data_IF_122805027621
#
_entry.id   IF_122805027621
#
_cell.length_a   1.000
_cell.length_b   1.000
_cell.length_c   1.000
_cell.angle_alpha   90.00
_cell.angle_beta   90.00
_cell.angle_gamma   90.00
#
_symmetry.space_group_name_H-M   'P 1'
#
loop_
_entity.id
_entity.type
_entity.pdbx_description
1 polymer ?
#
# COMPACT_ATOMS: atom_id res chain seq x y z
N UNK A 1 -0.04 0.41 -54.82
CA UNK A 1 -1.47 -0.13 -54.34
C UNK A 1 -1.36 -0.08 -53.16
N UNK A 2 -1.39 0.45 -51.86
CA UNK A 2 -3.14 -0.03 -50.87
C UNK A 2 -2.98 -1.39 -50.41
N UNK A 3 -3.14 -1.47 -49.00
CA UNK A 3 -3.61 -0.44 -47.96
C UNK A 3 -3.16 -1.47 -46.52
N UNK A 4 -2.55 -1.29 -45.50
CA UNK A 4 -3.13 -1.41 -44.48
C UNK A 4 -3.89 -2.34 -43.17
N UNK A 5 -3.55 -2.61 -42.45
CA UNK A 5 -4.12 -3.24 -40.76
C UNK A 5 -3.55 -4.75 -41.26
N UNK A 6 -3.23 -5.16 -39.36
CA UNK A 6 -3.91 -5.24 -38.39
C UNK A 6 -2.85 -5.41 -37.02
N UNK A 7 -3.26 -4.60 -35.59
CA UNK A 7 -2.53 -4.24 -34.64
C UNK A 7 -3.72 -5.19 -33.93
N UNK A 8 -2.98 -6.48 -33.57
CA UNK A 8 -3.77 -7.58 -32.63
C UNK A 8 -2.93 -7.31 -31.26
N UNK A 9 -4.33 -6.31 -30.36
CA UNK A 9 -4.42 -6.35 -29.09
C UNK A 9 -4.72 -7.34 -28.62
N UNK A 10 -3.74 -8.65 -27.64
CA UNK A 10 -3.79 -9.78 -26.57
C UNK A 10 -4.51 -8.67 -25.30
N UNK A 11 -5.67 -8.80 -25.20
CA UNK A 11 -6.51 -8.25 -24.37
C UNK A 11 -6.67 -9.55 -23.41
N UNK A 12 -6.12 -9.68 -22.55
CA UNK A 12 -6.17 -10.59 -21.11
C UNK A 12 -7.25 -10.48 -20.08
N UNK A 13 -8.26 -11.28 -20.84
CA UNK A 13 -9.45 -10.76 -19.62
C UNK A 13 -9.08 -11.84 -18.36
N UNK A 14 -8.33 -11.27 -17.14
CA UNK A 14 -8.09 -11.99 -15.99
C UNK A 14 -9.44 -11.41 -15.57
N UNK A 15 -10.37 -12.46 -15.20
CA UNK A 15 -11.73 -12.48 -14.72
C UNK A 15 -11.17 -12.33 -12.82
N UNK A 16 -11.17 -11.28 -12.26
CA UNK A 16 -10.98 -10.95 -11.20
C UNK A 16 -12.26 -11.63 -10.15
N UNK A 17 -11.73 -12.57 -9.44
CA UNK A 17 -12.91 -12.84 -8.62
C UNK A 17 -12.33 -12.38 -7.12
N UNK A 18 -13.01 -11.23 -7.10
CA UNK A 18 -13.15 -9.91 -5.98
C UNK A 18 -13.44 -11.14 -5.08
N UNK A 19 -12.98 -11.70 -4.48
CA UNK A 19 -12.78 -12.34 -3.11
C UNK A 19 -12.61 -11.13 -2.15
N UNK A 20 -13.25 -10.47 -1.93
CA UNK A 20 -13.47 -9.23 -0.60
C UNK A 20 -13.02 -10.05 0.45
N UNK A 21 -11.83 -11.04 0.88
CA UNK A 21 -11.39 -11.38 2.50
C UNK A 21 -11.15 -10.00 2.77
N UNK A 22 -12.12 -9.06 3.84
CA UNK A 22 -11.96 -7.93 4.45
C UNK A 22 -11.53 -8.82 5.99
N UNK A 23 -9.90 -8.36 5.70
CA UNK A 23 -9.26 -8.95 7.12
C UNK A 23 -9.18 -7.75 8.02
N UNK A 24 -9.72 -8.00 9.47
CA UNK A 24 -9.93 -7.50 10.65
C UNK A 24 -8.58 -7.03 11.34
N UNK A 25 -8.43 -5.33 11.17
CA UNK A 25 -7.70 -4.64 12.26
C UNK A 25 -7.35 -5.27 13.34
N UNK A 26 -6.05 -5.26 13.66
CA UNK A 26 -5.57 -5.74 14.68
C UNK A 26 -6.12 -5.04 15.74
N UNK A 27 -6.68 -4.68 17.28
CA UNK A 27 -6.70 -4.47 17.96
C UNK A 27 -5.82 -4.27 18.93
N UNK A 28 -5.03 -2.51 19.16
CA UNK A 28 -3.81 -2.64 20.11
C UNK A 28 -4.14 -1.85 21.23
N UNK A 29 -4.25 -2.54 22.92
CA UNK A 29 -4.48 -1.40 23.77
C UNK A 29 -3.80 -0.60 23.67
N UNK A 30 -4.37 0.85 23.59
CA UNK A 30 -3.80 2.24 23.59
C UNK A 30 -3.13 2.45 25.26
N UNK A 31 -1.20 2.67 25.49
CA UNK A 31 -0.94 2.94 26.25
C UNK A 31 -0.04 4.19 25.59
N UNK A 32 -0.70 5.05 26.77
CA UNK A 32 -0.91 6.75 26.68
C UNK A 32 1.16 7.19 26.64
N UNK A 33 1.13 7.75 26.12
CA UNK A 33 2.47 8.35 25.89
C UNK A 33 2.26 9.98 25.32
N UNK A 34 2.27 11.01 26.18
CA UNK A 34 2.12 12.82 26.22
C UNK A 34 3.48 13.11 25.65
N UNK A 35 3.70 13.14 24.85
CA UNK A 35 5.45 14.19 24.73
C UNK A 35 5.00 15.35 23.80
N UNK A 36 4.36 16.64 24.11
CA UNK A 36 3.73 17.77 23.63
C UNK A 36 5.14 18.54 22.76
N UNK A 37 6.09 18.29 23.10
CA UNK A 37 7.47 18.72 21.73
C UNK A 37 7.57 17.72 20.32
N UNK A 38 7.00 16.79 20.53
CA UNK A 38 6.61 16.03 19.20
C UNK A 38 6.42 16.33 17.99
N UNK A 39 6.22 17.40 17.21
CA UNK A 39 5.36 18.28 16.42
C UNK A 39 6.51 17.99 15.24
N UNK A 40 7.55 17.72 15.27
CA UNK A 40 8.60 17.78 14.13
C UNK A 40 8.95 16.18 13.57
N UNK A 41 8.21 14.82 13.94
CA UNK A 41 9.07 14.01 13.72
C UNK A 41 7.43 13.14 12.70
N UNK A 42 7.87 12.90 11.69
CA UNK A 42 6.84 12.50 10.47
C UNK A 42 6.55 11.43 10.63
N UNK A 43 5.28 10.89 11.72
CA UNK A 43 4.77 9.42 11.19
C UNK A 43 3.28 9.27 12.14
N UNK A 44 2.51 10.42 10.79
CA UNK A 44 1.51 10.13 10.62
C UNK A 44 1.06 7.84 11.28
N UNK A 45 0.61 8.46 12.32
CA UNK A 45 -0.88 6.89 12.14
C UNK A 45 -1.07 6.24 10.99
N UNK A 46 -1.48 5.90 10.25
CA UNK A 46 -2.25 5.61 9.03
C UNK A 46 -1.35 4.12 8.73
N UNK A 47 -1.12 3.04 8.92
CA UNK A 47 -2.34 2.28 10.52
C UNK A 47 -1.88 2.04 11.60
N UNK A 48 -2.90 1.73 12.53
CA UNK A 48 -2.25 1.21 13.63
C UNK A 48 -1.07 0.15 13.89
N UNK A 49 -1.43 -0.48 12.86
CA UNK A 49 -0.55 -1.30 12.74
C UNK A 49 0.87 -1.34 11.27
N UNK A 50 0.76 -0.05 10.84
CA UNK A 50 1.74 0.00 9.33
C UNK A 50 2.12 1.64 10.03
N UNK A 51 3.48 1.99 9.61
CA UNK A 51 4.08 2.98 9.08
C UNK A 51 4.86 2.54 8.04
N UNK A 52 4.96 3.72 7.21
CA UNK A 52 5.76 4.23 5.80
C UNK A 52 7.01 5.41 5.97
N UNK A 53 7.76 5.11 6.30
CA UNK A 53 8.47 6.06 6.16
C UNK A 53 9.61 6.63 4.89
N UNK A 54 9.33 7.46 4.41
CA UNK A 54 10.27 7.93 3.13
C UNK A 54 11.58 8.35 3.14
N UNK A 55 11.39 8.90 4.30
CA UNK A 55 13.09 9.68 4.26
C UNK A 55 14.09 8.83 4.66
N UNK A 56 13.87 7.19 5.73
CA UNK A 56 14.05 6.66 6.13
C UNK A 56 14.09 5.28 5.32
N UNK A 57 13.34 5.00 3.85
CA UNK A 57 13.13 4.21 3.25
C UNK A 57 12.77 2.92 4.00
N UNK A 58 11.58 2.99 4.63
CA UNK A 58 11.72 2.04 5.35
C UNK A 58 9.97 1.73 6.19
N UNK A 59 9.32 0.49 5.91
CA UNK A 59 8.10 0.00 5.94
C UNK A 59 8.19 -0.43 7.41
N UNK A 60 7.38 -0.20 8.50
CA UNK A 60 7.71 -0.54 9.92
C UNK A 60 5.98 -0.89 10.24
N UNK A 61 5.55 -2.98 10.05
CA UNK A 61 4.73 -3.15 10.82
C UNK A 61 4.45 -4.26 11.95
N UNK A 62 3.53 -4.38 12.27
CA UNK A 62 2.57 -5.06 13.63
C UNK A 62 2.74 -5.92 13.37
N UNK A 63 2.22 -6.73 11.78
CA UNK A 63 1.85 -8.06 11.32
C UNK A 63 2.11 -9.03 11.78
N UNK A 64 1.72 -10.28 11.77
CA UNK A 64 2.14 -11.68 12.92
C UNK A 64 3.23 -12.40 11.56
N UNK A 65 3.19 -12.16 10.20
CA UNK A 65 4.58 -12.73 9.40
C UNK A 65 4.71 -11.60 8.66
N UNK A 66 6.04 -12.43 8.32
CA UNK A 66 6.47 -11.01 7.07
C UNK A 66 5.56 -10.59 6.22
N UNK A 67 5.83 -9.55 5.09
CA UNK A 67 5.20 -9.12 4.48
C UNK A 67 6.10 -9.56 3.26
N UNK A 68 5.23 -10.11 2.30
CA UNK A 68 6.01 -10.78 1.05
C UNK A 68 5.77 -9.28 -0.25
N UNK A 69 4.59 -9.00 0.25
CA UNK A 69 4.70 -8.01 -1.36
C UNK A 69 3.14 -6.57 -0.64
N UNK A 70 4.24 -5.57 -0.98
CA UNK A 70 3.35 -4.18 -0.58
C UNK A 70 2.55 -3.65 -1.69
N UNK A 71 1.51 -3.00 -2.14
CA UNK A 71 0.67 -2.65 -3.01
C UNK A 71 -0.13 -1.27 -2.87
N UNK A 72 0.12 -0.60 -3.88
CA UNK A 72 -1.12 0.58 -3.70
C UNK A 72 -1.89 0.64 -4.33
N UNK A 73 -3.13 0.93 -4.14
CA UNK A 73 -4.13 0.94 -4.96
C UNK A 73 -4.51 2.63 -5.11
N UNK A 74 -5.13 2.71 -6.22
CA UNK A 74 -6.08 4.39 -6.24
C UNK A 74 -7.41 3.74 -5.74
N UNK A 75 -8.18 5.13 -6.09
CA UNK A 75 -9.30 5.44 -5.79
C UNK A 75 -10.44 4.88 -6.92
N UNK A 76 -9.97 4.55 -7.99
CA UNK A 76 -10.44 3.47 -9.02
C UNK A 76 -10.43 1.97 -8.87
N UNK A 77 -9.76 1.52 -7.89
CA UNK A 77 -9.03 -0.13 -7.20
C UNK A 77 -8.28 -0.57 -8.18
N UNK A 78 -7.61 0.69 -9.17
CA UNK A 78 -6.40 0.12 -9.56
C UNK A 78 -5.14 -0.17 -8.45
N UNK A 79 -4.56 -1.03 -9.07
CA UNK A 79 -3.06 -1.25 -8.73
C UNK A 79 -2.18 -0.43 -9.04
N UNK A 80 -1.45 0.64 -8.30
CA UNK A 80 -0.45 1.66 -9.01
C UNK A 80 0.86 1.50 -9.04
N UNK A 81 1.07 0.61 -7.83
CA UNK A 81 2.27 0.68 -7.34
C UNK A 81 1.97 -1.18 -6.93
N UNK A 82 3.38 -1.83 -6.96
CA UNK A 82 3.32 -3.61 -6.40
C UNK A 82 5.02 -3.30 -6.19
N UNK A 83 5.60 -3.59 -4.86
CA UNK A 83 6.91 -4.28 -4.59
C UNK A 83 7.28 -5.24 -3.64
N UNK A 84 8.19 -5.99 -3.53
CA UNK A 84 8.61 -6.88 -2.64
C UNK A 84 9.85 -6.91 -1.86
N UNK A 85 10.54 -5.48 -2.01
CA UNK A 85 11.21 -4.63 -1.05
C UNK A 85 10.67 -3.25 -0.66
N UNK A 86 10.44 -3.35 0.69
CA UNK A 86 10.35 -2.35 1.50
C UNK A 86 10.86 -1.02 1.24
N UNK A 87 12.04 -0.65 0.54
CA UNK A 87 12.88 0.13 0.66
C UNK A 87 12.10 1.23 -0.84
N UNK A 88 12.24 -0.02 -1.85
CA UNK A 88 11.46 0.03 -3.18
C UNK A 88 10.75 0.91 -3.14
N UNK A 89 9.80 0.35 -2.17
CA UNK A 89 7.68 0.74 -1.89
C UNK A 89 8.25 2.10 -1.34
N UNK A 90 8.92 2.21 -0.30
CA UNK A 90 8.84 3.80 0.10
C UNK A 90 9.20 4.84 -0.88
N UNK A 91 10.54 4.77 -2.02
CA UNK A 91 10.60 5.24 -2.58
C UNK A 91 9.67 6.21 -3.73
N UNK A 92 8.57 4.79 -4.09
CA UNK A 92 7.85 4.49 -4.82
C UNK A 92 6.49 5.56 -4.26
N UNK A 93 6.11 5.23 -3.19
CA UNK A 93 5.07 6.32 -2.37
C UNK A 93 5.89 7.76 -1.90
N UNK A 94 6.88 8.31 -2.43
CA UNK A 94 7.64 9.35 -2.23
C UNK A 94 7.33 10.32 -3.44
N UNK A 95 6.85 9.51 -4.14
CA UNK A 95 6.51 9.81 -5.61
C UNK A 95 5.61 10.12 -6.25
N UNK A 96 4.66 9.93 -5.23
CA UNK A 96 2.94 9.88 -5.52
C UNK A 96 2.79 10.94 -5.12
N UNK A 97 1.56 11.59 -5.98
CA UNK A 97 0.61 12.74 -5.73
C UNK A 97 0.01 12.59 -4.66
N UNK A 98 0.11 13.94 -4.12
CA UNK A 98 -0.96 13.80 -2.71
C UNK A 98 -1.99 13.40 -3.15
N UNK A 99 -2.87 12.41 -1.90
CA UNK A 99 -4.48 11.93 -2.43
C UNK A 99 -4.48 10.91 -1.47
N UNK A 100 -5.86 10.55 -1.21
CA UNK A 100 -6.52 9.23 -0.99
C UNK A 100 -6.06 8.07 -1.74
N UNK A 101 -5.40 7.16 -1.18
CA UNK A 101 -4.88 5.24 -1.65
C UNK A 101 -5.26 4.59 -0.54
N UNK A 102 -5.35 3.16 -1.01
CA UNK A 102 -5.33 2.24 -0.09
C UNK A 102 -4.10 1.34 -0.31
N UNK A 103 -3.60 1.35 0.91
CA UNK A 103 -2.48 0.33 1.03
C UNK A 103 -2.48 -0.90 1.26
N UNK A 104 -1.98 -2.10 0.33
CA UNK A 104 -2.38 -3.60 0.59
C UNK A 104 -1.05 -4.33 1.01
N UNK A 105 -0.58 -4.72 2.37
CA UNK A 105 -0.03 -5.98 2.16
C UNK A 105 0.15 -7.08 2.22
N UNK A 106 1.01 -8.55 1.82
CA UNK A 106 0.31 -9.47 1.26
C UNK A 106 1.61 -10.24 2.04
N UNK A 107 1.27 -11.27 3.00
CA UNK A 107 1.78 -12.18 3.88
C UNK A 107 1.68 -13.45 2.77
N UNK A 108 2.68 -14.85 3.69
CA UNK A 108 2.11 -15.80 3.09
C UNK A 108 0.55 -16.45 3.47
N UNK A 109 -0.09 -15.83 4.31
CA UNK A 109 -1.09 -16.02 4.86
C UNK A 109 -2.30 -15.19 4.66
N UNK A 110 -2.07 -14.14 4.55
CA UNK A 110 -3.03 -13.36 4.61
C UNK A 110 -3.00 -12.02 3.38
N UNK A 111 -4.13 -11.05 3.45
CA UNK A 111 -3.38 -9.94 2.60
C UNK A 111 -4.11 -8.64 3.89
N UNK A 112 -3.46 -7.52 4.29
CA UNK A 112 -3.55 -6.52 5.15
C UNK A 112 -4.50 -5.27 4.36
N UNK A 113 -5.02 -4.94 4.26
CA UNK A 113 -5.79 -3.17 3.62
C UNK A 113 -6.10 -2.54 4.37
N UNK A 114 -5.61 -1.13 4.33
CA UNK A 114 -6.32 0.01 4.64
C UNK A 114 -5.78 1.46 4.12
N UNK A 115 -6.47 2.14 4.67
CA UNK A 115 -6.73 3.80 4.00
C UNK A 115 -4.97 4.29 4.17
N UNK A 116 -4.62 4.98 3.12
CA UNK A 116 -3.52 5.68 2.82
C UNK A 116 -3.48 7.06 2.53
N UNK A 117 -2.86 8.30 2.75
CA UNK A 117 -3.67 9.35 2.71
C UNK A 117 -2.22 10.03 2.53
N UNK A 118 -1.75 9.99 1.07
CA UNK A 118 -0.37 11.27 0.88
C UNK A 118 -0.71 12.36 0.80
N UNK A 119 0.09 13.20 2.04
CA UNK A 119 0.17 14.60 2.01
C UNK A 119 1.71 15.17 1.13
#
# INVERSE_FOLDING_TARGET
MKKLRLISALIFALSAFALRAEIPVPLIDEETIDDPDNERRRSRPMMQWCTIDTDARTVITTLPLPVLTYYIIDESEAVIMASDSAEEFADGVATLPAGAYTLRLVTAESAYTGPLDIQ
#
